data_IF_420358254997
#
_entry.id   IF_420358254997
#
_cell.length_a   1.000
_cell.length_b   1.000
_cell.length_c   1.000
_cell.angle_alpha   90.00
_cell.angle_beta   90.00
_cell.angle_gamma   90.00
#
_symmetry.space_group_name_H-M   'P 1'
#
loop_
_entity.id
_entity.type
_entity.pdbx_description
1 polymer ?
#
# COMPACT_ATOMS: atom_id res chain seq x y z
N UNK A 1 27.34 -6.10 -17.08
CA UNK A 1 26.28 -6.71 -17.73
C UNK A 1 25.43 -5.71 -18.17
N UNK A 2 25.58 -5.29 -19.10
CA UNK A 2 25.02 -3.31 -19.49
C UNK A 2 23.10 -3.52 -19.48
N UNK A 3 23.04 -4.87 -19.68
CA UNK A 3 21.32 -4.84 -20.41
C UNK A 3 20.49 -5.75 -19.56
N UNK A 4 20.95 -5.68 -18.19
CA UNK A 4 19.68 -6.83 -17.37
C UNK A 4 19.06 -5.17 -17.19
N UNK A 5 17.60 -5.61 -17.47
CA UNK A 5 15.92 -4.38 -17.30
C UNK A 5 15.39 -5.43 -16.34
N UNK A 6 15.33 -6.51 -16.67
CA UNK A 6 14.24 -7.43 -16.15
C UNK A 6 15.46 -8.53 -14.55
N UNK A 7 14.52 -8.29 -13.66
CA UNK A 7 15.19 -9.88 -12.49
C UNK A 7 13.49 -10.25 -12.30
N UNK A 8 13.61 -11.20 -12.29
CA UNK A 8 12.61 -12.24 -11.66
C UNK A 8 13.45 -13.37 -10.65
N UNK A 9 13.20 -13.07 -9.36
CA UNK A 9 13.80 -14.22 -8.63
C UNK A 9 12.67 -15.15 -7.73
N UNK A 10 12.19 -16.29 -7.87
CA UNK A 10 11.44 -17.20 -6.75
C UNK A 10 12.16 -18.33 -6.03
N UNK A 11 11.25 -18.34 -4.93
CA UNK A 11 11.99 -19.29 -4.06
C UNK A 11 13.76 -19.12 -3.08
N UNK A 12 14.01 -18.38 -3.30
CA UNK A 12 15.87 -18.25 -3.14
C UNK A 12 16.13 -17.71 -2.04
N UNK A 13 17.63 -17.83 -1.40
CA UNK A 13 17.82 -17.20 -0.41
C UNK A 13 19.05 -16.25 -1.03
N UNK A 14 19.00 -14.70 -1.11
CA UNK A 14 20.09 -13.60 -1.83
C UNK A 14 20.34 -13.15 -0.73
N UNK A 15 21.91 -12.38 -0.73
CA UNK A 15 21.98 -11.22 -0.13
C UNK A 15 21.93 -10.14 -1.39
N UNK A 16 20.88 -8.98 -1.16
CA UNK A 16 20.55 -8.04 -1.83
C UNK A 16 21.56 -7.11 -1.12
N UNK A 17 22.27 -5.54 -1.35
CA UNK A 17 22.45 -6.24 -2.88
C UNK A 17 23.95 -6.69 -3.86
N UNK A 18 23.71 -7.56 -3.81
CA UNK A 18 24.76 -8.04 -5.33
C UNK A 18 25.11 -6.87 -6.05
N UNK A 19 25.90 -6.92 -6.90
CA UNK A 19 26.29 -5.88 -7.69
C UNK A 19 26.06 -6.10 -9.22
N UNK A 20 25.11 -7.15 -9.35
CA UNK A 20 24.56 -7.56 -10.44
C UNK A 20 23.30 -6.46 -10.34
N UNK A 21 22.52 -5.90 -9.69
CA UNK A 21 21.67 -4.90 -9.53
C UNK A 21 22.15 -3.63 -10.47
N UNK A 22 22.17 -3.21 -11.63
CA UNK A 22 22.27 -2.34 -12.12
C UNK A 22 21.77 -1.42 -11.97
N UNK A 23 21.87 -0.02 -12.26
CA UNK A 23 21.66 1.00 -12.66
C UNK A 23 20.07 0.92 -13.65
N UNK A 24 20.50 0.05 -14.44
CA UNK A 24 19.34 -0.30 -15.90
C UNK A 24 18.01 -0.85 -15.48
N UNK A 25 18.14 -1.59 -14.33
CA UNK A 25 17.46 -1.95 -13.38
C UNK A 25 15.98 -1.15 -13.82
N UNK A 26 14.78 -2.29 -14.41
CA UNK A 26 13.20 -1.27 -14.49
C UNK A 26 12.50 -2.26 -14.64
N UNK A 27 12.70 -3.32 -14.01
CA UNK A 27 11.42 -4.51 -13.15
C UNK A 27 12.25 -5.55 -12.25
N UNK A 28 11.85 -5.67 -11.44
CA UNK A 28 11.92 -6.59 -10.19
C UNK A 28 10.48 -7.00 -9.26
N UNK A 29 10.62 -8.66 -9.29
CA UNK A 29 9.97 -9.20 -9.09
C UNK A 29 10.64 -10.62 -7.99
N UNK A 30 10.26 -10.15 -7.01
CA UNK A 30 10.61 -11.37 -5.92
C UNK A 30 9.56 -12.21 -5.42
N UNK A 31 9.26 -13.10 -5.57
CA UNK A 31 8.43 -14.63 -4.83
C UNK A 31 9.13 -15.55 -4.10
N UNK A 32 8.68 -14.97 -3.00
CA UNK A 32 8.75 -16.16 -1.41
C UNK A 32 10.66 -16.25 -1.43
N UNK A 33 11.09 -14.38 -1.94
CA UNK A 33 12.74 -14.40 -1.72
C UNK A 33 12.98 -13.53 -0.99
N UNK A 34 14.16 -14.65 0.04
CA UNK A 34 14.58 -13.88 1.52
C UNK A 34 15.65 -13.07 1.02
N UNK A 35 15.19 -12.15 0.61
CA UNK A 35 16.36 -11.16 -0.42
C UNK A 35 16.34 -9.87 0.78
N UNK A 36 16.03 -9.87 1.74
CA UNK A 36 16.17 -8.22 2.24
C UNK A 36 15.70 -9.01 4.31
N UNK A 37 16.72 -8.87 4.96
CA UNK A 37 17.04 -8.81 6.29
C UNK A 37 16.12 -8.12 7.23
N UNK A 38 15.74 -6.76 6.86
CA UNK A 38 15.58 -5.67 7.41
C UNK A 38 15.29 -4.71 6.50
N UNK A 39 14.57 -3.67 6.72
CA UNK A 39 14.02 -2.25 6.16
C UNK A 39 15.51 -1.76 5.81
N UNK A 40 16.60 -1.57 6.09
CA UNK A 40 17.84 -1.10 6.27
C UNK A 40 18.38 -1.65 4.66
N UNK A 41 18.67 -2.85 4.72
CA UNK A 41 19.02 -3.61 3.33
C UNK A 41 18.00 -3.68 2.31
N UNK A 42 16.69 -3.80 2.64
CA UNK A 42 15.80 -3.53 1.24
C UNK A 42 15.90 -2.05 0.77
N UNK A 43 16.22 -0.77 1.75
CA UNK A 43 16.38 0.36 1.60
C UNK A 43 17.71 0.89 0.93
N UNK A 44 18.99 -0.16 1.20
CA UNK A 44 19.85 0.07 0.40
C UNK A 44 19.80 -0.67 -0.96
N UNK A 45 19.19 -1.53 -0.95
CA UNK A 45 18.43 -2.79 -2.27
C UNK A 45 18.29 -1.72 -3.37
N UNK A 46 17.25 -0.89 -3.05
CA UNK A 46 16.13 -0.53 -4.01
C UNK A 46 17.19 1.38 -4.02
N UNK A 47 17.90 1.75 -3.53
CA UNK A 47 18.43 3.03 -3.97
C UNK A 47 19.33 2.62 -4.93
N UNK A 48 19.72 1.45 -5.36
CA UNK A 48 20.60 1.05 -6.56
C UNK A 48 19.74 1.05 -7.66
N UNK A 49 18.73 1.19 -7.54
CA UNK A 49 17.83 1.00 -8.85
C UNK A 49 16.79 2.40 -9.29
N UNK A 50 17.78 3.07 -9.35
CA UNK A 50 16.51 4.54 -9.48
C UNK A 50 15.35 4.66 -10.70
N UNK A 51 16.35 3.57 -12.16
CA UNK A 51 14.78 3.62 -13.11
C UNK A 51 13.90 2.46 -12.84
N UNK A 52 13.93 2.03 -11.57
CA UNK A 52 12.75 1.34 -11.56
C UNK A 52 11.25 1.39 -11.85
N UNK A 53 10.49 0.58 -12.62
CA UNK A 53 9.37 0.68 -13.70
C UNK A 53 8.25 0.03 -12.78
N UNK A 54 8.87 -1.16 -12.57
CA UNK A 54 7.81 -2.14 -11.29
C UNK A 54 8.30 -2.96 -10.49
N UNK A 55 7.76 -3.39 -9.46
CA UNK A 55 8.22 -3.59 -8.20
C UNK A 55 7.25 -4.58 -7.75
N UNK A 56 7.63 -5.68 -7.58
CA UNK A 56 6.71 -6.51 -7.05
C UNK A 56 7.29 -7.24 -6.02
N UNK A 57 6.43 -7.88 -5.31
CA UNK A 57 7.01 -8.49 -3.89
C UNK A 57 6.01 -8.89 -3.24
N UNK A 58 6.15 -10.93 -3.20
CA UNK A 58 4.51 -11.86 -3.08
C UNK A 58 6.18 -11.99 -2.19
N UNK A 59 5.21 -12.69 -0.90
CA UNK A 59 5.64 -13.33 0.23
C UNK A 59 4.26 -14.15 1.04
N UNK A 60 4.48 -15.83 0.97
CA UNK A 60 3.35 -16.28 1.29
C UNK A 60 3.92 -17.21 2.79
N UNK A 61 5.16 -16.91 3.14
CA UNK A 61 5.97 -17.48 4.00
C UNK A 61 5.39 -17.28 5.10
N UNK A 62 4.74 -18.36 6.19
CA UNK A 62 3.78 -18.23 7.44
C UNK A 62 4.91 -18.26 8.39
N UNK A 63 5.79 -18.58 8.02
CA UNK A 63 7.04 -18.92 9.14
C UNK A 63 7.17 -18.43 10.19
N UNK A 64 7.98 -19.03 11.42
CA UNK A 64 7.60 -17.87 12.58
C UNK A 64 9.35 -16.98 12.50
N UNK A 65 10.39 -17.75 11.95
CA UNK A 65 11.49 -17.25 11.09
C UNK A 65 11.08 -15.93 10.04
N UNK A 66 10.24 -15.25 10.24
CA UNK A 66 9.64 -14.16 9.36
C UNK A 66 10.85 -14.11 9.32
N UNK A 67 11.77 -13.43 7.91
CA UNK A 67 13.09 -13.23 7.09
C UNK A 67 12.86 -11.99 7.24
N UNK A 68 12.03 -10.96 7.25
CA UNK A 68 11.85 -9.89 7.04
C UNK A 68 11.29 -8.88 8.55
N UNK A 69 12.50 -8.48 8.90
CA UNK A 69 12.48 -7.12 10.48
C UNK A 69 11.53 -6.22 9.82
N UNK A 70 10.24 -5.87 9.85
CA UNK A 70 9.81 -4.38 9.53
C UNK A 70 9.55 -3.79 10.54
N UNK A 71 10.79 -3.39 11.38
CA UNK A 71 10.45 -2.73 12.31
C UNK A 71 11.37 -1.52 11.69
N UNK A 72 10.66 -0.10 11.99
CA UNK A 72 10.92 1.01 11.47
C UNK A 72 12.94 1.50 11.22
N UNK A 73 13.30 1.40 10.42
CA UNK A 73 15.06 1.98 10.17
C UNK A 73 14.97 3.37 11.40
N UNK A 74 16.55 3.28 11.92
CA UNK A 74 16.68 3.95 12.80
C UNK A 74 17.41 5.24 12.05
N UNK A 75 18.59 4.50 11.45
CA UNK A 75 19.12 5.22 10.22
C UNK A 75 18.93 6.01 8.84
N UNK A 76 17.11 6.17 8.39
CA UNK A 76 16.80 6.12 7.68
C UNK A 76 15.75 7.04 7.83
N UNK A 77 15.18 7.81 7.58
CA UNK A 77 13.77 9.07 7.23
C UNK A 77 13.07 7.66 6.74
N UNK A 78 11.78 8.36 6.98
CA UNK A 78 10.66 7.30 6.37
C UNK A 78 10.47 8.26 4.24
N UNK A 79 9.83 7.62 3.46
CA UNK A 79 10.26 8.15 2.18
C UNK A 79 11.36 8.59 1.52
N UNK A 80 12.26 7.91 2.05
CA UNK A 80 13.77 8.50 1.55
C UNK A 80 14.44 7.70 0.17
N UNK A 81 13.78 6.28 -0.19
CA UNK A 81 14.00 5.56 -1.62
C UNK A 81 13.25 6.44 -2.62
N UNK A 82 14.02 7.20 -3.36
CA UNK A 82 13.26 7.76 -4.49
C UNK A 82 13.25 7.13 -5.93
N UNK A 83 11.96 6.51 -6.55
CA UNK A 83 11.66 5.63 -7.12
C UNK A 83 10.78 5.77 -8.56
N UNK A 84 11.44 7.72 -9.04
CA UNK A 84 10.39 8.43 -9.61
C UNK A 84 10.10 8.21 -11.28
N UNK A 85 10.79 7.15 -11.73
CA UNK A 85 10.17 6.21 -12.82
C UNK A 85 9.25 4.75 -12.18
N UNK A 86 8.64 4.73 -11.16
CA UNK A 86 7.91 3.90 -10.60
C UNK A 86 6.31 3.73 -10.89
N UNK A 87 5.74 2.87 -12.15
CA UNK A 87 4.42 2.79 -12.47
C UNK A 87 3.75 1.88 -12.17
N UNK A 88 4.28 0.74 -11.14
CA UNK A 88 3.60 -0.49 -10.61
C UNK A 88 4.29 -0.79 -9.81
N UNK A 89 3.18 -1.07 -8.48
CA UNK A 89 3.71 -1.31 -7.27
C UNK A 89 3.00 -2.52 -6.47
N UNK A 90 3.74 -3.77 -6.69
CA UNK A 90 2.48 -4.66 -6.12
C UNK A 90 3.52 -5.36 -4.73
N UNK A 91 2.57 -5.46 -3.85
CA UNK A 91 3.23 -6.08 -2.80
C UNK A 91 2.03 -7.14 -1.98
N UNK A 92 2.16 -8.41 -2.00
CA UNK A 92 1.64 -9.58 -1.49
C UNK A 92 2.42 -9.75 -0.37
N UNK A 93 1.97 -9.81 1.01
CA UNK A 93 2.70 -10.31 1.58
C UNK A 93 1.92 -9.70 3.45
N UNK A 94 2.86 -10.02 4.21
CA UNK A 94 1.68 -9.33 5.63
C UNK A 94 2.34 -7.90 6.12
N UNK A 95 0.84 -7.56 6.70
CA UNK A 95 0.60 -6.13 6.36
C UNK A 95 1.74 -5.56 7.31
N UNK A 96 2.70 -5.79 7.55
CA UNK A 96 3.84 -4.57 8.11
C UNK A 96 4.78 -5.13 7.37
N UNK A 97 4.69 -5.48 6.81
CA UNK A 97 5.45 -5.69 5.53
C UNK A 97 5.51 -4.85 4.60
N UNK A 98 4.60 -4.81 3.97
CA UNK A 98 3.76 -3.86 3.36
C UNK A 98 3.67 -2.40 3.21
N UNK A 99 3.22 -2.43 4.51
CA UNK A 99 3.53 -0.93 5.13
C UNK A 99 4.75 -0.41 5.24
N UNK A 100 5.79 -1.23 5.79
CA UNK A 100 7.42 -0.85 6.01
C UNK A 100 8.15 -0.33 4.51
N UNK A 101 7.55 -1.56 3.30
CA UNK A 101 8.40 -1.20 2.22
C UNK A 101 7.31 0.25 1.51
N UNK A 102 6.51 0.13 1.61
CA UNK A 102 5.55 1.64 1.06
C UNK A 102 5.92 2.90 1.82
N UNK A 103 6.13 2.74 2.88
CA UNK A 103 6.14 3.46 3.68
C UNK A 103 8.07 4.51 4.00
N UNK A 104 8.78 3.85 3.08
CA UNK A 104 10.22 4.03 2.90
C UNK A 104 10.47 4.63 1.06
N UNK A 105 9.00 4.07 0.74
CA UNK A 105 9.57 4.60 -1.05
C UNK A 105 8.79 5.81 -1.10
N UNK A 106 9.53 6.85 -2.08
CA UNK A 106 8.92 8.31 -2.57
C UNK A 106 8.62 7.55 -4.09
N UNK A 107 7.33 7.64 -4.74
CA UNK A 107 6.97 7.15 -5.86
C UNK A 107 6.15 7.86 -6.14
N UNK A 108 5.61 8.65 -7.70
CA UNK A 108 4.53 9.24 -8.19
C UNK A 108 3.25 8.71 -8.05
N UNK A 109 2.67 9.82 -8.32
CA UNK A 109 1.23 9.62 -7.28
C UNK A 109 0.41 9.17 -8.31
N UNK A 110 1.00 8.53 -9.40
CA UNK A 110 0.22 7.96 -10.96
C UNK A 110 0.43 6.69 -10.53
N UNK A 111 1.41 6.07 -9.80
CA UNK A 111 1.47 5.15 -9.60
C UNK A 111 0.74 4.00 -9.17
N UNK A 112 0.49 2.61 -9.82
CA UNK A 112 -0.25 1.85 -9.46
C UNK A 112 0.05 1.27 -8.22
N UNK A 113 -0.60 1.48 -7.81
CA UNK A 113 -0.23 0.87 -5.89
C UNK A 113 -1.48 -1.02 -5.61
N UNK A 114 -0.95 -1.68 -5.42
CA UNK A 114 -1.47 -3.01 -5.10
C UNK A 114 -1.03 -3.38 -4.13
N UNK A 115 -1.62 -3.89 -2.98
CA UNK A 115 -1.39 -4.62 -2.03
C UNK A 115 -2.27 -5.07 -1.92
N UNK A 116 -1.88 -6.70 -1.42
CA UNK A 116 -2.79 -7.92 -0.59
C UNK A 116 -2.07 -8.59 0.35
N UNK A 117 -3.33 -8.77 1.12
CA UNK A 117 -2.97 -9.05 2.51
C UNK A 117 -2.79 -10.74 2.82
N UNK A 118 -1.84 -11.70 2.83
CA UNK A 118 -1.94 -13.07 2.88
C UNK A 118 -2.83 -13.25 4.29
N UNK A 119 -3.44 -13.40 4.55
CA UNK A 119 -4.61 -13.93 5.81
C UNK A 119 -3.92 -15.42 5.85
N UNK A 120 -2.89 -15.81 6.75
CA UNK A 120 -2.74 -17.01 6.95
C UNK A 120 -3.88 -17.02 8.33
N UNK A 121 -4.36 -17.99 8.50
CA UNK A 121 -5.50 -18.58 9.54
C UNK A 121 -5.04 -18.51 10.92
N UNK A 122 -3.70 -18.76 11.11
CA UNK A 122 -2.98 -18.42 12.34
C UNK A 122 -1.62 -17.21 12.34
N UNK A 123 -2.28 -15.94 11.92
CA UNK A 123 -1.31 -14.52 12.16
C UNK A 123 -2.14 -14.43 13.29
N UNK A 124 -1.32 -14.83 14.31
CA UNK A 124 -1.69 -14.09 15.59
C UNK A 124 -0.65 -12.83 15.95
N UNK A 125 0.56 -12.32 15.31
CA UNK A 125 0.95 -11.17 15.64
C UNK A 125 -0.03 -10.29 15.44
N UNK A 126 0.03 -9.49 16.31
CA UNK A 126 -0.16 -8.06 16.59
C UNK A 126 0.33 -7.44 16.15
N UNK A 127 -0.66 -6.74 14.79
CA UNK A 127 -0.02 -5.29 14.11
C UNK A 127 0.46 -4.17 15.06
N UNK A 128 1.84 -3.84 14.93
CA UNK A 128 2.56 -2.81 16.18
C UNK A 128 1.87 -1.40 15.36
N UNK A 129 1.11 -0.85 16.98
CA UNK A 129 -0.04 0.30 16.68
C UNK A 129 1.16 1.40 15.79
N UNK A 130 1.90 1.47 15.61
CA UNK A 130 2.98 2.41 14.82
C UNK A 130 2.60 2.17 13.56
N UNK A 131 2.61 0.92 12.55
CA UNK A 131 2.60 0.49 10.84
C UNK A 131 0.85 1.39 10.43
N UNK A 132 -0.23 1.36 11.64
CA UNK A 132 -0.82 1.71 10.87
C UNK A 132 -0.86 3.63 10.50
N UNK A 133 -0.50 3.97 11.86
CA UNK A 133 -0.04 5.54 11.88
C UNK A 133 0.96 5.77 10.67
N UNK A 134 2.29 4.75 10.72
CA UNK A 134 3.19 5.05 9.57
C UNK A 134 2.49 4.98 7.67
N UNK A 135 1.56 4.06 7.42
CA UNK A 135 0.67 4.04 6.84
C UNK A 135 -0.17 5.74 6.39
N UNK A 136 -0.83 5.93 6.97
CA UNK A 136 -1.69 7.11 7.38
C UNK A 136 -0.85 8.21 6.86
N UNK A 137 0.28 8.38 7.27
CA UNK A 137 1.34 9.62 6.97
C UNK A 137 1.62 9.19 5.48
N UNK A 138 2.06 8.09 5.61
CA UNK A 138 2.82 7.46 4.11
C UNK A 138 1.85 7.84 2.61
N UNK A 139 0.12 7.45 2.95
CA UNK A 139 -1.04 8.14 1.97
C UNK A 139 -0.96 9.41 2.08
N UNK A 140 -0.77 10.34 3.14
CA UNK A 140 -1.18 11.33 2.96
C UNK A 140 0.25 12.18 1.87
N UNK A 141 1.67 11.69 2.38
CA UNK A 141 2.64 12.57 1.36
C UNK A 141 2.57 11.91 0.36
N UNK A 142 2.24 10.71 0.15
CA UNK A 142 2.31 10.46 -1.22
C UNK A 142 1.08 10.67 -2.25
N UNK A 143 -0.04 11.57 -2.01
CA UNK A 143 -1.42 11.59 -2.74
C UNK A 143 -1.15 13.32 -2.24
N UNK A 144 -0.26 13.72 -1.41
CA UNK A 144 -0.24 15.56 -1.34
C UNK A 144 -0.10 16.27 -2.84
N UNK A 145 0.78 15.42 -3.78
CA UNK A 145 0.83 15.98 -5.19
C UNK A 145 -0.41 16.04 -5.37
N UNK A 146 -0.57 15.42 -6.15
CA UNK A 146 -1.97 14.83 -6.50
C UNK A 146 -3.29 15.74 -5.92
N UNK A 147 -3.93 15.98 -4.97
CA UNK A 147 -4.27 16.92 -3.69
C UNK A 147 -4.33 18.59 -4.14
N UNK A 148 -3.14 18.68 -4.57
CA UNK A 148 -2.85 19.88 -5.02
C UNK A 148 -2.56 20.52 -6.41
N UNK A 149 -2.88 19.41 -6.89
CA UNK A 149 -3.56 19.36 -8.52
C UNK A 149 -5.06 18.94 -8.44
N UNK A 150 -5.79 19.82 -7.25
CA UNK A 150 -6.96 19.22 -7.03
C UNK A 150 -7.83 17.98 -7.81
N UNK A 151 -6.90 17.26 -8.00
CA UNK A 151 -7.18 15.69 -7.90
C UNK A 151 -8.02 14.59 -7.07
N UNK A 152 -9.06 13.85 -7.24
CA UNK A 152 -9.82 13.04 -6.45
C UNK A 152 -10.50 11.70 -7.45
N UNK A 153 -10.44 10.86 -6.46
CA UNK A 153 -11.05 9.31 -7.17
C UNK A 153 -12.37 9.48 -7.46
N UNK A 154 -12.85 9.10 -8.47
CA UNK A 154 -14.39 8.51 -8.63
C UNK A 154 -15.44 7.83 -7.38
N UNK A 155 -14.50 6.50 -7.24
CA UNK A 155 -15.08 5.82 -6.60
C UNK A 155 -14.26 5.82 -5.63
N UNK A 156 -14.52 5.65 -4.20
CA UNK A 156 -13.22 4.78 -2.77
C UNK A 156 -14.15 3.82 -2.53
N UNK A 157 -13.58 2.78 -2.09
CA UNK A 157 -14.18 1.63 -1.81
C UNK A 157 -13.54 1.13 -0.41
N UNK A 158 -14.36 0.85 0.60
CA UNK A 158 -14.04 0.74 2.10
C UNK A 158 -14.46 -0.79 2.37
N UNK A 159 -13.55 -1.93 2.23
CA UNK A 159 -13.89 -3.11 2.25
C UNK A 159 -13.51 -3.68 3.67
N UNK A 160 -13.60 -5.07 4.54
CA UNK A 160 -12.83 -5.58 5.78
C UNK A 160 -11.92 -5.47 5.55
N UNK A 161 -10.91 -5.65 4.34
CA UNK A 161 -9.94 -6.07 4.50
C UNK A 161 -8.47 -5.10 3.25
N UNK A 162 -9.56 -3.97 2.80
CA UNK A 162 -8.31 -3.17 1.66
C UNK A 162 -9.52 -2.04 1.87
N UNK A 163 -8.77 -0.83 1.75
CA UNK A 163 -9.18 0.49 0.90
C UNK A 163 -8.95 0.45 -0.43
N UNK A 164 -9.95 0.97 -1.44
CA UNK A 164 -9.23 1.32 -2.67
C UNK A 164 -10.04 2.28 -3.33
N UNK A 165 -9.46 2.60 -4.47
CA UNK A 165 -10.05 4.16 -5.30
C UNK A 165 -9.50 3.76 -6.83
N UNK A 166 -10.54 3.98 -7.38
CA UNK A 166 -10.71 3.64 -8.73
C UNK A 166 -10.83 5.42 -9.48
N UNK A 167 -10.46 5.29 -10.96
CA UNK A 167 -10.78 6.61 -12.25
C UNK A 167 -12.34 5.36 -12.51
N UNK A 168 -13.45 5.94 -12.92
CA UNK A 168 -14.70 5.41 -13.77
C UNK A 168 -14.52 4.73 -14.84
N UNK A 169 -15.07 3.77 -15.06
CA UNK A 169 -14.69 2.69 -15.83
C UNK A 169 -15.05 3.26 -17.06
N UNK A 170 -15.64 4.12 -17.34
CA UNK A 170 -16.79 4.43 -18.50
C UNK A 170 -16.00 5.77 -19.17
N UNK A 171 -15.31 5.69 -19.77
CA UNK A 171 -14.30 6.95 -21.14
C UNK A 171 -14.08 8.64 -20.37
N UNK A 172 -14.47 8.89 -18.71
CA UNK A 172 -13.95 9.84 -18.47
C UNK A 172 -12.36 9.71 -18.66
N UNK A 173 -11.89 10.75 -18.86
CA UNK A 173 -10.16 11.29 -19.32
C UNK A 173 -9.35 10.88 -17.89
N UNK A 174 -8.05 9.79 -18.50
CA UNK A 174 -7.07 9.89 -17.58
C UNK A 174 -6.64 10.98 -16.54
N UNK A 175 -6.61 11.13 -15.39
CA UNK A 175 -5.98 11.51 -14.40
C UNK A 175 -5.03 11.97 -14.64
N UNK A 176 -3.72 12.24 -15.24
CA UNK A 176 -2.26 12.04 -14.78
C UNK A 176 -1.84 12.21 -13.23
N UNK A 177 -2.60 12.64 -12.46
CA UNK A 177 -2.06 12.67 -11.41
C UNK A 177 -2.40 11.55 -10.27
N UNK A 178 -3.65 10.73 -10.71
CA UNK A 178 -3.62 9.71 -10.14
C UNK A 178 -3.66 8.70 -10.82
N UNK A 179 -3.29 7.45 -10.30
CA UNK A 179 -3.52 6.24 -10.73
C UNK A 179 -4.65 5.87 -10.97
N UNK A 180 -5.08 4.82 -12.14
CA UNK A 180 -6.24 3.95 -12.74
C UNK A 180 -6.49 3.58 -11.50
N UNK A 181 -5.90 3.07 -10.84
CA UNK A 181 -6.21 1.99 -9.23
C UNK A 181 -5.06 2.05 -8.27
N UNK A 182 -6.13 2.27 -7.29
CA UNK A 182 -5.36 2.01 -5.95
C UNK A 182 -5.84 1.36 -4.93
N UNK A 183 -5.08 0.09 -4.50
CA UNK A 183 -5.76 -0.73 -3.24
C UNK A 183 -4.43 -1.05 -2.30
N UNK A 184 -5.02 -0.65 -0.95
CA UNK A 184 -4.24 -0.88 0.21
C UNK A 184 -4.72 -1.68 0.92
N UNK A 185 -4.10 -2.78 1.31
CA UNK A 185 -4.62 -4.17 2.21
C UNK A 185 -4.96 -3.42 3.86
N UNK A 186 -6.07 -3.31 4.31
CA UNK A 186 -6.24 -3.33 5.88
C UNK A 186 -5.68 -4.38 6.62
N UNK A 187 -5.60 -4.22 7.74
CA UNK A 187 -5.43 -5.40 8.83
C UNK A 187 -6.56 -6.15 9.20
N UNK A 188 -6.39 -7.33 8.75
CA UNK A 188 -7.87 -8.28 9.23
C UNK A 188 -7.71 -9.15 10.31
N UNK A 189 -6.75 -9.32 11.16
CA UNK A 189 -6.02 -10.04 12.51
C UNK A 189 -7.78 -9.79 13.50
N UNK A 190 -7.89 -10.53 13.98
CA UNK A 190 -8.83 -10.60 15.49
C UNK A 190 -8.40 -9.62 16.13
N UNK A 191 -6.79 -9.69 16.00
CA UNK A 191 -6.17 -8.89 17.56
C UNK A 191 -6.08 -7.75 17.32
N UNK A 192 -6.80 -7.09 16.02
CA UNK A 192 -6.53 -5.43 15.90
C UNK A 192 -7.26 -4.57 16.55
N UNK A 193 -7.21 -4.02 17.25
CA UNK A 193 -8.12 -2.91 17.85
C UNK A 193 -8.72 -1.80 17.10
N UNK A 194 -10.40 -2.24 17.24
CA UNK A 194 -11.34 -1.87 15.92
C UNK A 194 -10.70 0.09 16.40
N UNK A 195 -10.40 -0.05 17.50
CA UNK A 195 -10.08 1.72 17.47
C UNK A 195 -9.09 2.52 16.94
N UNK A 196 -8.07 1.58 16.41
CA UNK A 196 -6.74 2.19 15.72
C UNK A 196 -6.71 1.54 14.34
N UNK A 197 -8.31 0.99 13.59
CA UNK A 197 -8.87 0.65 12.88
C UNK A 197 -9.02 2.36 12.40
N UNK A 198 -10.13 3.01 13.11
CA UNK A 198 -10.89 3.96 13.46
C UNK A 198 -9.71 5.03 13.43
N UNK A 199 -9.09 5.46 13.71
CA UNK A 199 -7.95 6.00 13.69
C UNK A 199 -7.56 6.23 12.42
N UNK A 200 -6.73 4.87 11.78
CA UNK A 200 -6.16 4.95 10.57
C UNK A 200 -7.52 5.39 9.50
N UNK A 201 -8.27 5.04 9.36
CA UNK A 201 -9.80 5.38 9.15
C UNK A 201 -10.31 7.17 9.05
N UNK A 202 -10.28 7.38 9.88
CA UNK A 202 -10.31 8.91 10.22
C UNK A 202 -8.98 9.68 9.37
N UNK A 203 -7.90 9.44 9.75
CA UNK A 203 -6.67 10.28 9.07
C UNK A 203 -6.97 9.70 7.43
N UNK A 204 -6.95 8.69 6.99
CA UNK A 204 -7.01 8.54 6.03
C UNK A 204 -8.21 9.02 4.89
N UNK A 205 -9.29 9.96 5.65
CA UNK A 205 -10.68 10.38 5.17
C UNK A 205 -10.06 11.68 5.08
N UNK A 206 -8.95 12.17 5.84
CA UNK A 206 -8.64 13.85 5.98
C UNK A 206 -7.42 13.80 4.44
N UNK A 207 -7.37 12.75 4.01
CA UNK A 207 -6.92 13.23 2.61
C UNK A 207 -7.74 13.00 1.57
N UNK A 208 -7.01 15.08 0.91
CA UNK A 208 -8.37 15.54 -0.09
C UNK A 208 -8.59 14.48 -1.33
N UNK A 209 -7.82 14.01 -2.03
CA UNK A 209 -8.29 13.08 -3.00
C UNK A 209 -9.18 11.68 -2.66
N UNK A 210 -9.11 11.30 -1.48
CA UNK A 210 -10.07 10.81 -0.91
C UNK A 210 -11.28 10.98 -0.39
N UNK A 211 -11.29 12.15 0.50
CA UNK A 211 -12.55 13.23 0.92
C UNK A 211 -13.15 13.58 0.02
N UNK A 212 -13.07 14.00 -1.57
CA UNK A 212 -13.58 14.97 -1.87
C UNK A 212 -14.03 13.28 -3.45
N UNK A 213 -14.15 12.44 -3.28
CA UNK A 213 -14.35 11.19 -4.01
C UNK A 213 -15.58 11.82 -4.28
N UNK A 214 -16.17 11.27 -5.90
CA UNK A 214 -17.77 11.58 -5.99
C UNK A 214 -18.52 10.56 -5.50
N UNK A 215 -17.99 9.13 -5.18
CA UNK A 215 -18.67 8.21 -4.94
C UNK A 215 -17.79 7.62 -3.41
N UNK A 216 -18.57 7.34 -2.25
CA UNK A 216 -17.93 6.44 -1.37
C UNK A 216 -18.71 5.06 -0.79
N UNK A 217 -18.51 3.87 -1.19
CA UNK A 217 -19.05 2.64 -0.45
C UNK A 217 -18.18 2.13 0.55
N UNK A 218 -19.28 1.33 0.97
CA UNK A 218 -19.11 0.48 2.31
C UNK A 218 -19.29 -0.65 1.83
N UNK A 219 -18.50 -1.67 2.27
CA UNK A 219 -18.69 -3.09 1.30
C UNK A 219 -19.56 -3.84 2.15
N UNK A 220 -20.56 -4.95 2.35
CA UNK A 220 -21.47 -5.87 2.96
C UNK A 220 -20.31 -5.96 4.58
N UNK A 221 -19.60 -6.87 4.08
CA UNK A 221 -18.73 -7.15 4.69
C UNK A 221 -18.08 -6.53 5.48
N UNK A 222 -17.38 -5.12 5.55
CA UNK A 222 -16.48 -3.76 6.55
C UNK A 222 -18.27 -3.27 7.51
N UNK A 223 -19.48 -3.66 6.90
CA UNK A 223 -20.46 -3.12 7.69
C UNK A 223 -21.25 -4.16 8.33
N UNK A 224 -20.81 -5.05 8.34
CA UNK A 224 -20.75 -6.45 9.51
C UNK A 224 -19.94 -6.25 10.72
N UNK A 225 -18.86 -6.12 10.11
CA UNK A 225 -17.68 -6.04 11.08
C UNK A 225 -17.15 -5.11 12.00
N UNK A 226 -18.18 -3.96 11.06
CA UNK A 226 -18.18 -2.88 11.66
C UNK A 226 -19.12 -2.00 11.78
N UNK A 227 -19.96 -1.94 12.49
CA UNK A 227 -21.64 -1.46 12.30
C UNK A 227 -21.91 -0.16 13.11
N UNK A 228 -20.78 0.05 14.23
CA UNK A 228 -20.75 1.52 14.63
C UNK A 228 -20.21 2.78 13.67
N UNK A 229 -19.68 2.34 11.94
CA UNK A 229 -19.15 3.08 11.44
C UNK A 229 -20.20 4.22 10.29
N UNK A 230 -21.31 3.23 10.22
CA UNK A 230 -22.24 4.03 9.47
C UNK A 230 -22.24 5.54 9.90
N UNK A 231 -22.87 5.70 11.04
CA UNK A 231 -23.18 7.19 11.58
C UNK A 231 -21.98 8.04 11.56
N UNK A 232 -20.25 8.28 11.98
CA UNK A 232 -19.31 8.48 11.89
C UNK A 232 -18.97 8.82 11.20
N UNK A 233 -19.32 8.78 9.48
CA UNK A 233 -18.46 8.88 8.10
C UNK A 233 -19.99 9.65 7.21
N UNK A 234 -21.23 8.82 7.93
CA UNK A 234 -22.29 10.03 7.51
C UNK A 234 -21.90 11.78 7.13
N UNK A 235 -21.53 12.53 8.39
CA UNK A 235 -21.47 13.53 8.82
C UNK A 235 -19.72 14.05 7.70
N UNK A 236 -18.74 12.90 7.51
CA UNK A 236 -18.29 13.24 6.50
C UNK A 236 -18.35 13.48 5.07
N UNK A 237 -19.08 12.67 4.81
CA UNK A 237 -19.04 12.50 2.70
C UNK A 237 -21.14 13.29 2.93
N UNK A 238 -21.27 14.28 2.49
CA UNK A 238 -22.63 14.39 1.92
C UNK A 238 -23.39 12.68 1.59
N UNK A 239 -24.62 13.11 1.95
CA UNK A 239 -25.42 11.62 1.87
C UNK A 239 -25.63 11.32 0.49
N UNK A 240 -25.44 12.11 -0.46
CA UNK A 240 -25.33 11.84 -2.09
C UNK A 240 -24.57 11.12 -2.80
N UNK A 241 -22.83 11.22 -1.37
CA UNK A 241 -22.24 10.03 -2.19
C UNK A 241 -22.07 8.55 -1.61
N UNK A 242 -22.67 8.44 -0.24
CA UNK A 242 -22.76 7.78 -0.07
C UNK A 242 -23.74 6.19 -0.04
N UNK A 243 -23.12 5.12 -0.99
CA UNK A 243 -23.65 4.02 -1.46
C UNK A 243 -24.04 2.91 -0.58
N UNK A 244 -24.67 3.04 0.47
CA UNK A 244 -25.05 2.00 1.27
C UNK A 244 -25.48 0.25 0.86
N UNK A 245 -25.67 0.79 -0.66
CA UNK A 245 -26.29 -0.85 -0.98
C UNK A 245 -25.51 -2.25 -0.83
N UNK A 246 -25.78 -2.49 0.29
CA UNK A 246 -25.48 -4.50 0.35
C UNK A 246 -25.68 -4.53 -1.03
N UNK A 247 -24.50 -5.10 -1.77
CA UNK A 247 -24.84 -6.03 -2.54
C UNK A 247 -24.70 -7.27 -2.74
N UNK A 248 -25.58 -7.87 -2.27
CA UNK A 248 -25.71 -9.07 -1.44
C UNK A 248 -24.90 -10.45 -2.73
#
# INVERSE_FOLDING_TARGET
>A
MPHLSTVVLNDCFTILPSSIYAASLRRLELYDVHGWNDVDGMIQCLQNMPVLEHLVFENYETSENAPFDATRSRAHPPRCVRLDYLVKLELISVFNWNVAIFGYLTIPSSATIKTFHHVTINDDRRVPDDHLAMLADALVEHFAPASRAGAHFNEVVIDNISVEGGLASSGEGHNPHLPDYFCFALPTSINTSEALVLDFLDKFFTIPVIRQADKVRFTGDFLEWYPTYIPRYQSIFPAANLDSTVVS
#
